data_IF_038046887051
#
_entry.id   IF_038046887051
#
_cell.length_a   1.000
_cell.length_b   1.000
_cell.length_c   1.000
_cell.angle_alpha   90.00
_cell.angle_beta   90.00
_cell.angle_gamma   90.00
#
_symmetry.space_group_name_H-M   'P 1'
#
loop_
_entity.id
_entity.type
_entity.pdbx_description
1 polymer ?
#
# COMPACT_ATOMS: atom_id res chain seq x y z
N UNK A 1 -4.37 -73.47 -14.61
CA UNK A 1 -5.62 -72.51 -15.10
C UNK A 1 -5.41 -71.40 -13.60
N UNK A 2 -5.02 -70.13 -14.09
CA UNK A 2 -4.53 -69.24 -12.66
C UNK A 2 -5.47 -67.97 -12.70
N UNK A 3 -6.24 -67.40 -11.89
CA UNK A 3 -7.33 -66.81 -11.97
C UNK A 3 -6.75 -65.53 -11.09
N UNK A 4 -5.71 -64.71 -11.99
CA UNK A 4 -5.75 -63.40 -11.52
C UNK A 4 -6.98 -62.34 -11.31
N UNK A 5 -6.98 -61.94 -9.65
CA UNK A 5 -8.17 -61.11 -9.51
C UNK A 5 -7.73 -59.26 -9.16
N UNK A 6 -7.96 -58.58 -9.93
CA UNK A 6 -7.72 -57.42 -9.98
C UNK A 6 -8.43 -56.81 -9.16
N UNK A 7 -8.04 -56.36 -7.88
CA UNK A 7 -8.90 -55.15 -6.98
C UNK A 7 -8.36 -53.86 -7.65
N UNK A 8 -9.66 -53.50 -8.20
CA UNK A 8 -9.50 -51.79 -8.55
C UNK A 8 -9.83 -51.19 -7.16
N UNK A 9 -8.47 -50.51 -6.70
CA UNK A 9 -8.95 -49.61 -5.53
C UNK A 9 -9.37 -48.16 -5.94
N UNK A 10 -10.30 -47.90 -6.14
CA UNK A 10 -11.35 -46.51 -6.12
C UNK A 10 -10.77 -45.52 -5.25
N UNK A 11 -9.60 -44.86 -6.12
CA UNK A 11 -9.44 -43.66 -5.22
C UNK A 11 -10.46 -42.24 -5.37
N UNK A 12 -11.02 -42.85 -3.99
CA UNK A 12 -12.09 -41.38 -3.47
C UNK A 12 -11.72 -39.84 -3.39
N UNK A 13 -11.17 -39.30 -4.92
CA UNK A 13 -11.05 -37.60 -4.39
C UNK A 13 -12.03 -36.92 -4.18
N UNK A 14 -12.01 -37.19 -2.81
CA UNK A 14 -12.88 -36.14 -2.73
C UNK A 14 -11.95 -34.81 -2.32
N UNK A 15 -12.80 -33.89 -2.79
CA UNK A 15 -11.87 -32.69 -3.29
C UNK A 15 -12.99 -31.70 -2.13
N UNK A 16 -12.31 -32.14 -0.91
CA UNK A 16 -12.31 -30.84 0.24
C UNK A 16 -12.00 -29.71 -0.23
N UNK A 17 -13.51 -28.84 -0.51
CA UNK A 17 -13.49 -27.61 -0.55
C UNK A 17 -13.02 -27.36 0.70
N UNK A 18 -11.53 -26.58 0.58
CA UNK A 18 -11.56 -25.77 2.09
C UNK A 18 -12.35 -24.28 1.66
N UNK A 19 -13.54 -24.01 2.21
CA UNK A 19 -13.64 -22.48 2.51
C UNK A 19 -12.89 -22.09 3.08
N UNK A 20 -12.15 -20.92 2.43
CA UNK A 20 -10.87 -20.17 2.93
C UNK A 20 -12.35 -19.33 3.40
N UNK A 21 -12.57 -19.64 4.49
CA UNK A 21 -13.58 -17.74 5.11
C UNK A 21 -12.46 -17.02 5.39
N UNK A 22 -12.48 -15.89 4.59
CA UNK A 22 -12.01 -14.33 4.33
C UNK A 22 -11.48 -14.38 6.42
N UNK A 23 -10.12 -14.30 6.03
CA UNK A 23 -9.31 -13.56 7.72
C UNK A 23 -10.46 -12.38 7.97
N UNK A 24 -10.26 -12.53 9.46
CA UNK A 24 -11.02 -10.83 10.06
C UNK A 24 -9.73 -10.27 10.51
N UNK A 25 -8.28 -10.17 9.82
CA UNK A 25 -7.31 -9.37 9.87
C UNK A 25 -6.36 -9.86 8.79
N UNK A 26 -5.87 -8.62 8.54
CA UNK A 26 -4.45 -8.92 7.21
C UNK A 26 -3.21 -7.91 7.85
N UNK A 27 -2.62 -8.76 7.57
CA UNK A 27 -0.76 -7.71 7.31
C UNK A 27 -0.20 -7.64 6.56
N UNK A 28 0.66 -7.02 6.07
CA UNK A 28 1.81 -6.89 5.22
C UNK A 28 2.93 -6.26 6.42
N UNK A 29 4.36 -5.76 5.25
CA UNK A 29 5.27 -5.46 6.23
C UNK A 29 5.08 -3.66 6.64
N UNK A 30 4.04 -3.16 6.55
CA UNK A 30 3.39 -1.91 6.39
C UNK A 30 2.89 -1.41 7.68
N UNK A 31 1.65 -2.06 7.65
CA UNK A 31 0.49 -2.19 8.20
C UNK A 31 -0.33 -3.43 8.86
N UNK A 32 -1.19 -3.43 9.62
CA UNK A 32 -1.70 -4.60 10.14
C UNK A 32 -3.28 -3.62 9.93
N UNK A 33 -4.71 -4.84 10.14
CA UNK A 33 -5.84 -4.44 9.68
C UNK A 33 -6.65 -5.51 10.57
N UNK A 34 -7.06 -4.67 11.26
CA UNK A 34 -8.44 -6.29 11.92
C UNK A 34 -9.76 -5.71 12.17
N UNK A 35 -10.48 -6.09 12.10
CA UNK A 35 -12.16 -5.93 12.25
C UNK A 35 -12.18 -5.61 13.99
N UNK A 36 -12.76 -4.62 14.51
CA UNK A 36 -12.80 -4.62 15.68
C UNK A 36 -14.26 -4.79 16.65
N UNK A 37 -15.18 -4.14 15.58
CA UNK A 37 -16.48 -4.39 15.68
C UNK A 37 -17.28 -3.18 15.05
N UNK A 38 -18.81 -3.62 15.06
CA UNK A 38 -20.15 -2.79 14.81
C UNK A 38 -20.86 -2.50 16.03
N UNK A 39 -21.51 -1.59 15.55
CA UNK A 39 -22.56 -0.79 16.37
C UNK A 39 -23.58 -0.10 15.63
N UNK A 40 -24.94 -0.06 16.29
CA UNK A 40 -25.67 0.10 15.74
C UNK A 40 -25.70 2.43 15.98
N UNK A 41 -26.37 2.71 15.16
CA UNK A 41 -26.80 3.74 15.55
C UNK A 41 -27.95 4.29 15.60
N UNK A 42 -28.56 4.51 17.21
CA UNK A 42 -29.64 5.53 17.28
C UNK A 42 -29.53 7.39 17.56
N UNK A 43 -28.31 7.80 17.11
CA UNK A 43 -28.24 9.09 17.67
C UNK A 43 -28.68 9.73 16.21
N UNK A 44 -29.50 10.69 16.47
CA UNK A 44 -29.75 11.67 15.65
C UNK A 44 -30.62 11.59 13.96
N UNK A 45 -32.17 10.37 14.41
CA UNK A 45 -32.68 10.29 13.30
C UNK A 45 -32.41 9.76 12.18
N UNK A 46 -31.16 8.90 12.01
CA UNK A 46 -30.63 8.23 11.12
C UNK A 46 -29.81 7.18 11.35
N UNK A 47 -30.92 5.85 11.12
CA UNK A 47 -31.11 4.89 10.99
C UNK A 47 -29.71 4.34 10.48
N UNK A 48 -28.55 3.61 11.11
CA UNK A 48 -27.26 2.93 10.03
C UNK A 48 -26.66 2.08 11.19
N UNK A 49 -25.21 1.80 11.21
CA UNK A 49 -24.77 1.51 11.79
C UNK A 49 -23.03 1.90 11.66
N UNK A 50 -22.13 1.34 12.73
CA UNK A 50 -20.57 1.85 12.57
C UNK A 50 -19.74 0.32 12.28
N UNK A 51 -19.06 0.66 11.66
CA UNK A 51 -17.72 -0.66 11.54
C UNK A 51 -16.92 -0.16 11.63
N UNK A 52 -15.87 -0.77 12.63
CA UNK A 52 -15.20 -0.02 13.06
C UNK A 52 -13.78 -0.95 13.16
N UNK A 53 -12.45 -0.83 12.57
CA UNK A 53 -11.43 -1.20 12.58
C UNK A 53 -9.84 -0.90 12.95
N UNK A 54 -9.37 -1.48 13.80
CA UNK A 54 -7.91 -0.69 14.38
C UNK A 54 -6.97 -1.54 12.73
N UNK A 55 -6.27 -0.36 13.32
CA UNK A 55 -5.01 -0.45 12.12
C UNK A 55 -3.83 0.06 12.97
N UNK A 56 -2.52 -0.68 12.74
CA UNK A 56 -1.79 -0.88 13.61
C UNK A 56 -0.49 -0.57 12.24
N UNK A 57 0.60 0.66 13.01
CA UNK A 57 2.03 0.28 12.45
C UNK A 57 2.49 -0.68 12.39
N UNK A 58 3.35 -1.71 11.32
CA UNK A 58 4.44 -1.83 11.37
C UNK A 58 5.48 -1.67 10.48
N UNK A 59 5.43 -1.03 9.56
CA UNK A 59 6.78 -0.28 9.15
C UNK A 59 6.72 1.16 9.44
N UNK A 60 7.86 1.48 8.67
CA UNK A 60 8.56 2.79 9.33
C UNK A 60 7.74 4.30 9.18
N UNK A 61 6.57 4.18 8.49
CA UNK A 61 5.89 5.12 8.39
C UNK A 61 4.51 5.29 9.20
N UNK A 62 4.58 6.62 10.08
CA UNK A 62 3.26 6.59 10.77
C UNK A 62 1.69 7.03 9.94
N UNK A 63 1.12 6.04 10.98
CA UNK A 63 -0.10 6.15 10.09
C UNK A 63 -1.11 7.32 10.21
N UNK A 64 -0.74 8.62 9.65
CA UNK A 64 -1.22 9.58 9.81
C UNK A 64 -1.77 9.68 7.85
N UNK A 65 -2.56 11.48 7.55
CA UNK A 65 -2.94 11.82 6.53
C UNK A 65 -2.07 11.98 5.48
N UNK A 66 -0.62 11.99 5.79
CA UNK A 66 0.07 11.96 4.86
C UNK A 66 1.21 10.95 3.89
N UNK A 67 0.77 9.85 4.92
CA UNK A 67 1.36 8.86 4.50
C UNK A 67 0.42 7.53 4.02
N UNK A 68 -1.27 7.29 4.47
CA UNK A 68 -1.75 6.52 4.36
C UNK A 68 -2.87 7.41 3.87
N UNK A 69 -4.04 6.34 3.45
CA UNK A 69 -5.42 7.17 2.81
C UNK A 69 -6.16 5.32 3.21
N UNK A 70 -7.12 5.40 4.40
CA UNK A 70 -8.04 4.53 4.31
C UNK A 70 -9.54 4.78 4.04
N UNK A 71 -10.04 3.74 3.37
CA UNK A 71 -11.69 3.59 2.78
C UNK A 71 -11.72 2.07 3.16
N UNK A 72 -13.07 1.89 3.00
CA UNK A 72 -13.98 0.95 2.53
C UNK A 72 -14.66 1.02 1.39
N UNK A 73 -15.26 -0.19 0.67
CA UNK A 73 -16.18 -0.13 -0.41
C UNK A 73 -17.03 1.29 -0.01
N UNK A 74 -17.80 1.94 -0.78
CA UNK A 74 -18.73 2.76 -0.91
C UNK A 74 -19.99 1.84 -0.67
N UNK A 75 -20.42 0.44 -1.21
CA UNK A 75 -21.26 -0.16 -1.19
C UNK A 75 -21.08 -1.60 -0.57
N UNK A 76 -21.71 -2.21 0.37
CA UNK A 76 -21.63 -3.28 1.01
C UNK A 76 -22.60 -4.14 0.99
N UNK A 77 -22.64 -5.33 0.99
CA UNK A 77 -24.04 -6.77 0.69
C UNK A 77 -23.58 -7.68 1.92
N UNK A 78 -24.55 -7.90 2.21
CA UNK A 78 -24.94 -8.91 3.33
C UNK A 78 -25.24 -10.24 2.61
N UNK A 79 -25.25 -11.57 3.53
CA UNK A 79 -25.16 -12.67 3.11
C UNK A 79 -26.90 -13.00 2.39
N UNK A 80 -27.76 -12.22 2.97
CA UNK A 80 -29.30 -11.89 2.09
C UNK A 80 -29.38 -10.88 1.20
N UNK A 81 -28.76 -10.59 0.93
CA UNK A 81 -28.64 -9.53 -0.59
C UNK A 81 -29.01 -8.48 -0.14
N UNK A 82 -29.13 -7.44 1.09
CA UNK A 82 -29.13 -6.37 1.42
C UNK A 82 -28.09 -5.12 1.04
N UNK A 83 -28.10 -4.29 0.87
CA UNK A 83 -27.20 -3.08 0.21
C UNK A 83 -26.96 -2.10 1.31
N UNK A 84 -25.53 -1.54 1.75
CA UNK A 84 -25.32 -0.97 2.39
C UNK A 84 -24.44 0.24 2.30
N UNK A 85 -24.77 1.90 1.55
CA UNK A 85 -24.03 2.66 1.43
C UNK A 85 -23.09 3.51 2.03
N UNK A 86 -22.33 3.54 2.35
CA UNK A 86 -21.52 4.47 2.98
C UNK A 86 -21.91 5.95 2.76
N UNK A 87 -21.57 6.35 4.31
CA UNK A 87 -22.01 7.99 4.16
C UNK A 87 -21.34 9.03 4.58
N UNK A 88 -20.57 8.25 5.89
CA UNK A 88 -19.58 9.02 6.30
C UNK A 88 -18.22 7.88 6.99
N UNK A 89 -16.80 8.55 6.97
CA UNK A 89 -15.78 8.08 7.15
C UNK A 89 -15.09 9.05 8.56
N UNK A 90 -14.31 8.29 9.23
CA UNK A 90 -13.84 8.81 10.54
C UNK A 90 -12.69 8.08 10.59
N UNK A 91 -11.18 9.01 11.13
CA UNK A 91 -10.22 8.40 11.35
C UNK A 91 -9.77 8.79 13.24
N UNK A 92 -9.88 7.86 14.00
CA UNK A 92 -9.87 8.08 15.67
C UNK A 92 -8.11 7.71 16.34
N UNK A 93 -7.80 9.27 16.53
CA UNK A 93 -6.81 8.96 17.23
C UNK A 93 -6.74 9.18 18.57
N UNK A 94 -7.87 9.50 19.38
CA UNK A 94 -7.70 8.99 20.87
C UNK A 94 -9.29 8.48 21.35
N UNK A 95 -9.06 7.77 22.07
CA UNK A 95 -10.28 7.23 22.66
C UNK A 95 -11.71 8.12 23.22
N UNK A 96 -12.74 7.71 23.14
CA UNK A 96 -13.97 8.44 23.43
C UNK A 96 -13.82 8.88 25.46
N UNK A 97 -12.86 8.33 26.32
CA UNK A 97 -12.55 8.42 27.33
C UNK A 97 -11.91 9.84 27.27
N UNK A 98 -10.72 10.34 26.04
CA UNK A 98 -9.85 11.19 26.03
C UNK A 98 -8.01 10.63 26.52
N UNK A 99 -8.10 9.40 26.34
CA UNK A 99 -6.99 8.74 26.79
C UNK A 99 -6.63 8.45 25.31
N UNK A 100 -5.07 8.20 25.06
CA UNK A 100 -4.50 8.56 23.59
C UNK A 100 -4.21 6.94 23.33
N UNK A 101 -4.37 6.59 22.56
CA UNK A 101 -4.58 5.36 21.59
C UNK A 101 -2.93 4.85 21.83
N UNK A 102 -2.41 3.61 21.72
CA UNK A 102 -0.95 3.22 21.68
C UNK A 102 -0.61 3.62 20.56
N UNK A 103 1.05 4.32 20.51
CA UNK A 103 1.68 4.86 19.54
C UNK A 103 1.58 3.71 18.43
N UNK A 104 1.45 4.08 16.98
CA UNK A 104 1.25 3.40 15.66
C UNK A 104 -0.17 2.86 15.33
N UNK A 105 -1.01 3.27 16.44
CA UNK A 105 -2.31 2.50 16.71
C UNK A 105 -3.47 3.93 16.21
N UNK A 106 -4.28 3.26 14.87
CA UNK A 106 -5.29 4.33 14.73
C UNK A 106 -6.68 3.74 14.64
N UNK A 107 -7.65 4.00 14.90
CA UNK A 107 -9.05 3.40 14.43
C UNK A 107 -9.56 3.84 13.40
N UNK A 108 -9.94 3.01 12.41
CA UNK A 108 -10.85 3.38 10.89
C UNK A 108 -12.30 3.20 11.19
N UNK A 109 -13.40 4.05 11.42
CA UNK A 109 -14.96 3.71 11.55
C UNK A 109 -15.04 4.14 9.89
N UNK A 110 -16.26 3.79 9.86
CA UNK A 110 -16.98 3.83 8.35
C UNK A 110 -18.60 3.70 8.93
N UNK A 111 -19.45 4.93 8.57
CA UNK A 111 -20.85 4.72 8.96
C UNK A 111 -21.59 4.44 7.42
N UNK A 112 -22.89 3.37 7.69
CA UNK A 112 -23.22 2.77 6.80
C UNK A 112 -24.49 3.09 6.95
N UNK A 113 -25.47 3.01 5.69
CA UNK A 113 -27.02 3.38 5.64
C UNK A 113 -27.61 1.94 4.78
N UNK A 114 -28.49 1.70 5.20
CA UNK A 114 -29.81 1.65 6.06
C UNK A 114 -28.99 0.84 7.21
N UNK A 115 -30.21 0.65 8.37
CA UNK A 115 -30.10 -0.09 9.45
C UNK A 115 -29.70 -1.37 9.52
N UNK A 116 -28.69 -2.51 9.50
CA UNK A 116 -28.57 -3.50 9.67
C UNK A 116 -29.80 -4.43 9.32
N UNK A 117 -29.88 -5.73 8.76
CA UNK A 117 -30.60 -6.32 8.83
C UNK A 117 -30.71 -7.34 9.41
N UNK A 118 -31.63 -7.54 10.78
CA UNK A 118 -31.16 -8.54 11.97
C UNK A 118 -31.10 -9.77 11.36
N UNK A 119 -31.50 -10.37 9.82
CA UNK A 119 -31.46 -11.74 9.20
C UNK A 119 -30.21 -11.89 9.16
N UNK A 120 -29.12 -10.87 8.87
CA UNK A 120 -27.89 -11.00 8.06
C UNK A 120 -27.21 -11.73 8.86
N UNK A 121 -26.23 -12.46 9.02
CA UNK A 121 -25.21 -13.58 9.53
C UNK A 121 -23.77 -13.22 8.91
N UNK A 122 -23.50 -12.31 8.01
CA UNK A 122 -22.36 -12.07 7.81
C UNK A 122 -22.53 -10.34 6.58
N UNK A 123 -21.40 -10.06 6.53
CA UNK A 123 -20.92 -8.90 5.76
C UNK A 123 -19.67 -9.09 5.19
N UNK A 124 -19.42 -8.80 3.69
CA UNK A 124 -18.43 -9.03 2.95
C UNK A 124 -17.92 -7.69 2.39
N UNK A 125 -16.57 -7.53 3.24
CA UNK A 125 -16.56 -5.65 2.46
C UNK A 125 -14.78 -5.69 2.46
N UNK A 126 -14.72 -5.05 1.88
CA UNK A 126 -13.30 -4.91 0.82
C UNK A 126 -12.55 -3.06 1.60
N UNK A 127 -11.60 -3.44 2.58
CA UNK A 127 -10.81 -2.58 2.80
C UNK A 127 -10.04 -2.09 1.78
N UNK A 128 -9.30 -0.90 1.66
CA UNK A 128 -8.44 -0.60 1.21
C UNK A 128 -7.53 0.49 1.69
N UNK A 129 -6.42 0.34 1.77
CA UNK A 129 -4.99 1.11 1.94
C UNK A 129 -4.53 1.51 0.94
N UNK A 130 -4.29 2.90 0.43
CA UNK A 130 -3.07 3.57 -0.18
C UNK A 130 -2.11 4.06 0.67
N UNK A 131 -0.71 4.04 0.54
CA UNK A 131 -0.25 4.79 0.78
C UNK A 131 0.43 5.40 -0.38
N UNK A 132 0.55 6.73 0.50
CA UNK A 132 0.78 8.00 0.09
C UNK A 132 1.82 8.35 -0.26
N UNK A 133 3.00 7.99 0.45
CA UNK A 133 4.33 8.05 0.24
C UNK A 133 5.01 7.16 -0.99
N UNK A 134 4.45 6.40 -1.52
CA UNK A 134 4.89 5.47 -3.00
C UNK A 134 4.70 6.60 -3.86
N UNK A 135 5.91 7.56 -4.02
CA UNK A 135 5.67 8.91 -5.32
C UNK A 135 6.19 8.01 -6.51
N UNK A 136 5.40 8.32 -7.55
CA UNK A 136 6.27 8.42 -8.73
C UNK A 136 7.57 8.96 -9.62
N UNK A 137 7.06 10.28 -8.75
CA UNK A 137 8.37 11.82 -8.75
C UNK A 137 8.87 11.92 -7.67
N UNK A 138 10.14 11.85 -7.39
CA UNK A 138 10.92 11.85 -5.89
C UNK A 138 11.64 13.29 -6.45
N UNK A 139 11.96 13.96 -5.86
CA UNK A 139 12.87 15.18 -5.88
C UNK A 139 14.08 14.61 -4.71
N UNK A 140 15.50 15.02 -5.31
CA UNK A 140 16.63 14.78 -4.28
C UNK A 140 16.89 16.19 -4.60
N UNK A 141 16.97 17.03 -3.32
CA UNK A 141 17.45 18.52 -3.17
C UNK A 141 19.32 17.68 -2.88
N UNK A 142 20.20 18.98 -3.25
CA UNK A 142 21.61 19.46 -2.47
C UNK A 142 22.39 17.63 -2.46
N UNK A 143 21.70 17.21 -3.65
CA UNK A 143 23.35 16.23 -3.58
C UNK A 143 24.42 16.91 -3.86
N UNK A 144 25.45 16.19 -3.39
CA UNK A 144 26.86 16.30 -3.72
C UNK A 144 27.11 15.64 -4.87
N UNK A 145 28.38 16.12 -5.24
CA UNK A 145 29.18 15.05 -6.44
C UNK A 145 29.66 13.55 -6.00
N UNK A 146 29.53 13.32 -4.60
CA UNK A 146 29.69 11.99 -3.65
C UNK A 146 28.61 11.53 -2.98
N UNK A 147 27.68 11.92 -3.06
CA UNK A 147 26.47 11.39 -1.91
C UNK A 147 26.11 10.17 -1.25
N UNK A 148 26.17 9.46 -0.46
CA UNK A 148 25.86 8.37 -0.42
C UNK A 148 25.02 7.88 0.51
N UNK A 149 24.17 7.38 0.29
CA UNK A 149 22.61 6.71 1.10
C UNK A 149 21.56 8.04 2.04
N UNK A 150 21.57 8.22 0.29
CA UNK A 150 20.05 9.46 0.51
C UNK A 150 18.61 9.32 0.11
N UNK A 151 17.96 9.23 1.07
CA UNK A 151 17.13 8.35 1.24
C UNK A 151 15.49 9.63 1.38
N UNK A 152 14.62 9.70 0.05
CA UNK A 152 13.74 10.46 -0.24
C UNK A 152 12.35 9.69 -0.61
N UNK A 153 11.53 9.79 0.69
CA UNK A 153 10.33 8.77 0.83
C UNK A 153 10.92 7.35 0.72
N UNK A 154 10.27 6.42 -0.38
CA UNK A 154 10.80 4.99 -0.55
C UNK A 154 11.64 4.69 -1.33
N UNK A 155 12.70 5.67 -1.70
CA UNK A 155 13.49 5.67 -2.99
C UNK A 155 14.77 5.76 -2.21
N UNK A 156 15.74 4.94 -2.20
CA UNK A 156 17.24 5.25 -2.18
C UNK A 156 18.41 5.57 -3.06
N UNK A 157 19.03 6.67 -2.70
CA UNK A 157 20.53 6.65 -3.94
C UNK A 157 21.25 6.25 -2.72
N UNK A 158 21.75 4.82 -3.03
CA UNK A 158 23.07 4.45 -2.45
C UNK A 158 24.08 5.49 -2.88
N UNK A 159 24.61 5.92 -3.45
CA UNK A 159 26.14 6.39 -4.07
C UNK A 159 25.12 7.77 -5.78
N UNK A 160 26.17 8.32 -5.41
CA UNK A 160 25.87 9.31 -6.56
C UNK A 160 27.49 9.16 -7.29
N UNK A 161 27.97 9.68 -8.34
CA UNK A 161 29.42 9.61 -9.01
C UNK A 161 29.12 10.58 -9.92
N UNK A 162 30.12 11.40 -10.19
CA UNK A 162 29.85 12.54 -11.15
C UNK A 162 31.42 12.96 -11.73
N UNK A 163 31.41 13.20 -13.25
CA UNK A 163 32.57 13.41 -13.46
C UNK A 163 32.31 14.41 -14.83
N UNK A 164 32.38 15.65 -14.49
CA UNK A 164 32.38 17.12 -15.39
C UNK A 164 30.44 16.90 -15.67
N UNK A 165 30.08 16.44 -16.51
CA UNK A 165 28.49 16.42 -17.37
C UNK A 165 27.96 15.06 -17.34
N UNK A 166 28.73 13.90 -16.26
CA UNK A 166 28.27 12.74 -16.67
C UNK A 166 27.99 12.01 -14.97
N UNK A 167 26.39 11.74 -14.86
CA UNK A 167 26.27 11.07 -13.44
C UNK A 167 25.91 9.63 -13.69
N UNK A 168 26.59 9.22 -12.73
CA UNK A 168 26.30 7.44 -12.22
C UNK A 168 25.32 7.54 -11.10
N UNK A 169 24.15 7.03 -10.54
CA UNK A 169 23.22 7.07 -9.72
C UNK A 169 23.71 5.23 -9.30
N UNK A 170 23.61 5.23 -8.05
CA UNK A 170 23.29 3.35 -7.45
C UNK A 170 21.92 3.53 -7.20
N UNK A 171 20.88 3.58 -7.55
CA UNK A 171 19.71 3.16 -6.95
C UNK A 171 18.94 2.14 -6.40
N UNK A 172 18.63 1.81 -4.76
CA UNK A 172 18.07 0.90 -4.55
C UNK A 172 16.27 1.31 -4.54
N UNK A 173 15.40 0.32 -5.19
CA UNK A 173 14.00 0.92 -4.85
C UNK A 173 13.69 -0.59 -4.18
N UNK A 174 12.64 -0.06 -3.20
CA UNK A 174 12.03 -1.70 -3.00
C UNK A 174 10.57 -2.27 -3.71
N UNK A 175 10.20 -1.28 -4.99
CA UNK A 175 9.93 -1.91 -6.01
C UNK A 175 10.07 -2.44 -7.27
N UNK A 176 9.39 -3.03 -7.65
CA UNK A 176 10.23 -3.72 -8.62
C UNK A 176 10.11 -3.11 -10.13
N UNK A 177 10.79 -1.63 -10.06
CA UNK A 177 10.82 -0.89 -10.87
C UNK A 177 11.02 -0.76 -12.13
N UNK A 178 10.85 -0.94 -13.69
CA UNK A 178 11.56 -1.23 -15.05
C UNK A 178 11.84 0.10 -15.44
N UNK A 179 12.11 0.98 -15.11
CA UNK A 179 12.59 1.89 -15.74
C UNK A 179 12.96 3.26 -15.32
N UNK A 180 13.85 4.48 -15.03
CA UNK A 180 13.99 5.53 -14.31
C UNK A 180 13.95 6.55 -15.48
N UNK A 181 13.48 7.60 -15.37
CA UNK A 181 13.66 8.90 -16.17
C UNK A 181 14.24 10.05 -14.95
N UNK A 182 15.35 10.43 -15.36
CA UNK A 182 16.17 11.50 -13.85
C UNK A 182 16.44 12.97 -14.70
N UNK A 183 15.86 13.85 -14.76
CA UNK A 183 16.57 15.14 -14.70
C UNK A 183 16.78 15.71 -13.81
N UNK A 184 17.62 16.61 -14.51
CA UNK A 184 18.51 17.75 -13.21
C UNK A 184 17.67 19.46 -13.68
N UNK A 185 17.62 19.64 -12.00
CA UNK A 185 16.60 20.90 -12.27
C UNK A 185 17.77 21.69 -11.66
N UNK A 186 18.02 23.22 -12.35
CA UNK A 186 19.36 23.99 -12.22
C UNK A 186 18.12 25.42 -12.53
N UNK A 187 18.36 26.75 -11.58
CA UNK A 187 18.14 27.40 -11.71
C UNK A 187 16.36 27.97 -12.18
N UNK A 188 15.47 26.87 -11.58
CA UNK A 188 14.04 26.39 -11.78
C UNK A 188 13.56 25.17 -12.92
N UNK A 189 14.58 25.31 -13.90
CA UNK A 189 14.48 24.65 -14.87
C UNK A 189 14.79 23.46 -14.72
N UNK A 190 13.92 22.33 -16.22
CA UNK A 190 14.42 20.83 -15.87
C UNK A 190 15.28 20.41 -16.96
N UNK A 191 16.32 20.14 -16.87
CA UNK A 191 17.39 19.28 -17.54
C UNK A 191 17.61 18.44 -18.11
N UNK A 192 17.24 17.72 -19.11
CA UNK A 192 16.68 16.70 -19.48
C UNK A 192 18.71 16.12 -20.19
N UNK A 193 18.91 14.86 -19.75
CA UNK A 193 20.45 14.24 -20.05
C UNK A 193 20.11 13.70 -21.97
N UNK A 194 21.31 14.02 -22.18
CA UNK A 194 21.32 13.86 -23.35
C UNK A 194 21.98 12.70 -24.10
N UNK A 195 22.28 11.94 -23.25
CA UNK A 195 21.80 10.23 -23.14
C UNK A 195 21.47 9.94 -22.01
N UNK A 196 21.19 8.56 -21.66
CA UNK A 196 20.91 7.87 -20.41
C UNK A 196 20.55 6.39 -20.95
N UNK A 197 21.31 5.44 -19.72
CA UNK A 197 21.49 4.17 -19.93
C UNK A 197 21.01 3.52 -18.44
N UNK A 198 20.20 2.54 -18.15
CA UNK A 198 19.99 1.80 -16.91
C UNK A 198 20.48 0.39 -17.17
N UNK A 199 21.16 0.05 -16.30
CA UNK A 199 21.59 -1.47 -15.96
C UNK A 199 20.95 -1.60 -14.37
N UNK A 200 20.54 -3.04 -14.52
CA UNK A 200 20.18 -3.87 -13.49
C UNK A 200 21.36 -4.02 -12.48
N UNK A 201 21.67 -3.97 -11.48
CA UNK A 201 22.24 -3.80 -10.48
C UNK A 201 22.38 -5.93 -10.13
N UNK A 202 23.70 -5.84 -9.43
CA UNK A 202 24.12 -7.24 -9.10
C UNK A 202 23.10 -8.02 -7.98
N UNK A 203 22.25 -6.84 -7.03
CA UNK A 203 21.16 -7.30 -6.28
C UNK A 203 19.85 -7.23 -6.78
N UNK A 204 18.95 -7.44 -6.06
CA UNK A 204 17.27 -7.55 -6.60
C UNK A 204 17.03 -5.83 -5.84
N UNK A 205 16.51 -5.55 -6.84
CA UNK A 205 15.72 -3.96 -6.73
C UNK A 205 16.79 -2.74 -6.91
N UNK A 206 18.07 -3.54 -7.26
CA UNK A 206 19.12 -2.24 -7.39
C UNK A 206 19.54 -1.60 -8.80
N UNK A 207 19.66 -0.55 -9.13
CA UNK A 207 19.22 -0.09 -10.56
C UNK A 207 20.75 0.72 -10.31
N UNK A 208 21.55 0.86 -11.66
CA UNK A 208 22.86 1.76 -11.80
C UNK A 208 22.08 2.49 -12.79
N UNK A 209 22.13 3.80 -12.73
CA UNK A 209 21.43 4.93 -13.99
C UNK A 209 23.09 5.94 -14.64
N UNK A 210 23.00 5.47 -15.70
CA UNK A 210 24.29 6.52 -16.20
C UNK A 210 23.01 7.44 -16.99
N UNK A 211 24.00 8.74 -17.13
CA UNK A 211 23.36 10.31 -17.40
C UNK A 211 24.58 10.55 -17.98
N UNK A 212 24.33 11.82 -18.97
CA UNK A 212 25.39 12.69 -19.94
C UNK A 212 24.57 13.86 -19.66
N UNK A 213 24.69 14.78 -19.36
CA UNK A 213 23.63 16.13 -19.46
C UNK A 213 24.34 17.01 -20.50
N UNK A 214 24.36 18.14 -20.88
CA UNK A 214 24.88 18.89 -21.92
C UNK A 214 25.53 20.26 -20.92
N UNK A 215 25.21 20.21 -19.95
CA UNK A 215 26.47 21.32 -18.74
C UNK A 215 26.88 19.98 -18.22
N UNK A 216 28.03 20.96 -17.35
CA UNK A 216 28.77 20.00 -15.88
C UNK A 216 27.79 20.66 -14.98
N UNK A 217 27.56 19.44 -14.20
CA UNK A 217 26.98 18.92 -12.85
C UNK A 217 26.90 19.99 -12.03
N UNK A 218 26.65 20.84 -11.12
CA UNK A 218 26.57 22.41 -10.34
C UNK A 218 27.07 21.30 -9.09
N UNK A 219 27.38 21.83 -7.98
CA UNK A 219 27.80 21.04 -6.82
C UNK A 219 27.47 21.95 -5.72
N UNK A 220 26.14 21.93 -4.69
CA UNK A 220 25.24 20.51 -5.11
C UNK A 220 24.56 21.01 -6.26
N UNK A 221 23.46 19.98 -6.17
CA UNK A 221 22.89 19.93 -7.77
C UNK A 221 21.29 18.94 -7.33
N UNK A 222 20.29 19.13 -7.88
CA UNK A 222 18.87 18.78 -7.37
C UNK A 222 18.48 17.99 -8.44
N UNK A 223 18.21 16.39 -8.73
CA UNK A 223 17.98 15.87 -9.34
C UNK A 223 15.81 15.38 -9.46
N UNK A 224 15.17 15.03 -9.94
CA UNK A 224 14.10 14.56 -10.21
C UNK A 224 14.04 13.52 -10.94
N UNK A 225 13.81 12.43 -9.77
CA UNK A 225 14.01 10.73 -10.25
C UNK A 225 12.06 10.57 -10.82
N UNK A 226 11.39 10.40 -11.73
CA UNK A 226 10.26 9.42 -11.90
C UNK A 226 10.38 8.14 -13.19
N UNK A 227 9.85 7.34 -11.65
CA UNK A 227 9.43 5.35 -11.75
C UNK A 227 9.09 5.92 -13.12
N UNK A 228 9.72 4.53 -14.15
CA UNK A 228 8.57 4.44 -15.12
C UNK A 228 7.69 2.82 -14.47
N UNK A 229 6.10 2.98 -15.02
CA UNK A 229 5.13 1.93 -14.74
C UNK A 229 5.05 1.59 -12.84
N UNK A 230 5.58 2.45 -12.09
CA UNK A 230 4.82 2.63 -10.78
C UNK A 230 3.42 3.17 -10.89
N UNK A 231 2.66 1.68 -10.77
CA UNK A 231 0.97 1.89 -10.47
C UNK A 231 0.98 2.69 -9.12
N UNK A 232 -0.08 3.28 -9.01
CA UNK A 232 -0.47 3.74 -7.46
C UNK A 232 -0.97 2.50 -7.12
N UNK A 233 0.18 2.27 -5.98
CA UNK A 233 -0.40 1.28 -4.96
C UNK A 233 -1.53 1.24 -3.76
N UNK A 234 -2.40 0.28 -4.32
CA UNK A 234 -3.67 0.17 -3.69
C UNK A 234 -3.83 -1.35 -2.82
N UNK A 235 -4.11 -1.29 -1.57
CA UNK A 235 -3.55 -2.92 -1.04
C UNK A 235 -5.05 -2.93 -0.77
N UNK A 236 -5.63 -3.92 -1.36
CA UNK A 236 -7.34 -4.52 -1.17
C UNK A 236 -7.39 -5.37 -0.20
N UNK A 237 -8.25 -5.51 0.90
CA UNK A 237 -8.01 -6.62 1.86
C UNK A 237 -9.67 -7.05 1.88
N UNK A 238 -10.00 -8.46 1.40
CA UNK A 238 -11.38 -8.69 1.58
C UNK A 238 -11.50 -9.46 2.69
N UNK A 239 -12.23 -9.05 3.86
CA UNK A 239 -12.52 -9.18 5.09
C UNK A 239 -14.53 -9.39 4.80
N UNK A 240 -14.14 -10.72 5.55
CA UNK A 240 -15.86 -11.17 5.77
C UNK A 240 -16.33 -11.10 7.28
N UNK A 241 -17.43 -10.34 7.83
CA UNK A 241 -17.41 -10.42 9.21
C UNK A 241 -18.99 -11.18 9.28
N UNK A 242 -18.16 -11.95 10.95
CA UNK A 242 -19.36 -13.15 11.24
C UNK A 242 -20.22 -12.12 12.07
N UNK A 243 -21.53 -12.00 11.92
CA UNK A 243 -22.26 -11.21 12.99
C UNK A 243 -23.03 -11.73 14.14
N UNK A 244 -23.22 -13.17 14.08
CA UNK A 244 -23.73 -13.70 15.29
C UNK A 244 -22.64 -14.69 16.10
#
# INVERSE_FOLDING_TARGET
MLIVIFILSGCNLGSETKSTASPSQFENQHLSVAYDGLANTNKDAENGFYMTFQIDQIGPYPLDDKHFSFALQRVIEDDVGNQYESVKTEIITEKENGETLPEGTVYFRQYFKPELNIESSKLSVLFYAKPLYYQQTVLFEELDHDSENVVVNDLNIARVKTDKNKLTLYIEDVHNIQGLETTMVHGGEEIYPVFSSTEIGKFNHSIIANHEFAINIPDPFTLKVKRHRLQDMLWDYPITITLK
#
